data_IF_081250716173
#
_entry.id   IF_081250716173
#
_cell.length_a   1.000
_cell.length_b   1.000
_cell.length_c   1.000
_cell.angle_alpha   90.00
_cell.angle_beta   90.00
_cell.angle_gamma   90.00
#
_symmetry.space_group_name_H-M   'P 1'
#
loop_
_entity.id
_entity.type
_entity.pdbx_description
1 polymer ?
#
# COMPACT_ATOMS: atom_id res chain seq x y z
N UNK A 1 -26.52 -15.79 -21.76
CA UNK A 1 -26.29 -14.43 -20.92
C UNK A 1 -25.26 -13.30 -21.62
N UNK A 2 -24.73 -13.81 -22.79
CA UNK A 2 -23.21 -13.18 -23.70
C UNK A 2 -23.90 -11.38 -23.96
N UNK A 3 -25.17 -11.26 -23.87
CA UNK A 3 -25.33 -10.08 -24.44
C UNK A 3 -26.38 -8.90 -24.20
N UNK A 4 -25.64 -9.27 -22.78
CA UNK A 4 -26.96 -7.73 -21.70
C UNK A 4 -25.54 -7.00 -21.14
N UNK A 5 -24.34 -6.69 -21.68
CA UNK A 5 -23.64 -5.91 -21.83
C UNK A 5 -22.54 -5.36 -22.92
N UNK A 6 -22.90 -4.30 -23.41
CA UNK A 6 -22.34 -3.81 -24.54
C UNK A 6 -20.62 -3.74 -24.75
N UNK A 7 -20.18 -4.27 -25.85
CA UNK A 7 -18.98 -4.43 -25.96
C UNK A 7 -18.19 -2.73 -25.47
N UNK A 8 -16.43 -3.27 -24.84
CA UNK A 8 -15.90 -1.58 -24.41
C UNK A 8 -15.43 -1.08 -25.78
N UNK A 9 -15.70 -0.06 -25.90
CA UNK A 9 -15.10 1.23 -27.03
C UNK A 9 -13.44 0.89 -26.35
N UNK A 10 -12.30 0.90 -27.74
CA UNK A 10 -11.16 1.32 -27.12
C UNK A 10 -10.92 2.72 -26.40
N UNK A 11 -11.74 3.39 -26.10
CA UNK A 11 -11.92 4.87 -25.31
C UNK A 11 -11.81 3.74 -23.54
N UNK A 12 -12.74 3.28 -23.70
CA UNK A 12 -13.57 2.90 -22.44
C UNK A 12 -12.55 1.82 -22.12
N UNK A 13 -11.80 0.97 -22.76
CA UNK A 13 -10.96 0.11 -22.22
C UNK A 13 -9.51 1.13 -21.56
N UNK A 14 -9.47 2.49 -21.93
CA UNK A 14 -7.99 2.90 -21.96
C UNK A 14 -8.69 3.99 -20.22
N UNK A 15 -9.63 4.40 -20.26
CA UNK A 15 -10.46 4.67 -19.24
C UNK A 15 -10.29 4.10 -18.26
N UNK A 16 -10.47 2.80 -18.66
CA UNK A 16 -10.69 1.58 -16.93
C UNK A 16 -9.54 1.05 -16.47
N UNK A 17 -8.18 0.96 -17.84
CA UNK A 17 -7.16 0.51 -17.31
C UNK A 17 -6.77 1.60 -16.72
N UNK A 18 -6.60 3.10 -16.72
CA UNK A 18 -6.33 4.04 -15.78
C UNK A 18 -6.28 4.41 -14.56
N UNK A 19 -8.25 4.40 -14.75
CA UNK A 19 -8.51 4.12 -12.97
C UNK A 19 -8.23 2.99 -12.30
N UNK A 20 -7.88 1.90 -12.86
CA UNK A 20 -7.19 1.07 -12.08
C UNK A 20 -5.92 1.00 -12.08
N UNK A 21 -5.04 1.54 -12.52
CA UNK A 21 -3.67 2.15 -12.06
C UNK A 21 -3.77 3.12 -11.22
N UNK A 22 -4.71 3.94 -11.16
CA UNK A 22 -4.88 5.08 -10.25
C UNK A 22 -5.29 4.82 -8.88
N UNK A 23 -6.20 3.50 -8.87
CA UNK A 23 -6.42 2.77 -7.94
C UNK A 23 -5.14 2.37 -7.50
N UNK A 24 -4.62 1.43 -7.59
CA UNK A 24 -3.68 0.47 -7.48
C UNK A 24 -2.31 1.65 -6.66
N UNK A 25 -2.49 2.86 -7.06
CA UNK A 25 -1.47 3.87 -6.61
C UNK A 25 -2.14 4.30 -5.31
N UNK A 26 -3.23 4.42 -5.26
CA UNK A 26 -3.50 5.17 -4.03
C UNK A 26 -3.41 4.09 -2.67
N UNK A 27 -3.75 2.77 -3.40
CA UNK A 27 -3.63 1.48 -2.36
C UNK A 27 -2.23 1.85 -2.27
N UNK A 28 -1.32 1.30 -2.63
CA UNK A 28 -0.15 1.43 -2.44
C UNK A 28 0.52 2.50 -1.70
N UNK A 29 -0.29 3.91 -1.72
CA UNK A 29 0.13 5.05 -1.07
C UNK A 29 -0.13 5.11 0.38
N UNK A 30 -1.18 4.33 0.50
CA UNK A 30 -2.14 4.30 1.51
C UNK A 30 -1.38 3.28 2.16
N UNK A 31 -1.19 2.18 1.98
CA UNK A 31 0.06 0.98 2.65
C UNK A 31 0.83 1.12 3.40
N UNK A 32 1.86 2.73 2.66
CA UNK A 32 2.69 2.65 3.34
C UNK A 32 2.78 3.12 5.04
N UNK A 33 1.17 3.82 4.80
CA UNK A 33 1.22 4.49 6.52
C UNK A 33 1.17 2.90 7.19
N UNK A 34 1.47 2.12 7.17
CA UNK A 34 1.19 0.37 8.07
C UNK A 34 2.88 0.33 7.57
N UNK A 35 3.17 0.26 9.11
CA UNK A 35 4.68 -0.28 9.13
C UNK A 35 5.82 -1.27 8.57
N UNK A 36 4.88 -2.44 8.77
CA UNK A 36 5.16 -3.71 8.54
C UNK A 36 5.12 -3.96 7.21
N UNK A 37 4.69 -3.06 5.76
CA UNK A 37 4.21 -2.94 4.19
C UNK A 37 5.34 -2.37 3.64
N UNK A 38 6.24 -1.41 4.06
CA UNK A 38 7.57 -1.60 3.32
C UNK A 38 8.43 -2.28 3.89
N UNK A 39 8.30 -2.73 5.36
CA UNK A 39 9.40 -3.45 5.69
C UNK A 39 9.81 -4.96 5.01
N UNK A 40 8.30 -5.59 4.93
CA UNK A 40 8.20 -6.73 4.37
C UNK A 40 8.61 -6.34 2.95
N UNK A 41 8.45 -5.20 1.77
CA UNK A 41 9.18 -5.59 0.66
C UNK A 41 10.80 -5.28 0.90
N UNK A 42 10.94 -4.49 1.80
CA UNK A 42 12.30 -4.16 2.46
C UNK A 42 13.20 -6.12 2.37
N UNK A 43 12.92 -6.44 3.19
CA UNK A 43 13.10 -8.06 3.74
C UNK A 43 13.02 -8.54 2.31
N UNK A 44 11.56 -9.00 1.30
CA UNK A 44 12.48 -9.74 0.34
C UNK A 44 13.10 -8.88 -0.75
N UNK A 45 13.27 -7.65 -1.00
CA UNK A 45 14.17 -7.40 -1.62
C UNK A 45 16.05 -7.66 -1.44
N UNK A 46 15.65 -7.81 -0.10
CA UNK A 46 17.32 -8.74 0.71
C UNK A 46 17.10 -9.97 -0.17
N UNK A 47 15.92 -11.10 0.35
CA UNK A 47 15.87 -12.31 -0.19
C UNK A 47 16.49 -12.23 -1.74
N UNK A 48 16.39 -11.06 -2.96
CA UNK A 48 16.86 -10.96 -3.71
C UNK A 48 17.48 -10.61 -3.93
N UNK A 49 18.48 -10.12 -3.21
CA UNK A 49 20.11 -9.90 -3.43
C UNK A 49 20.73 -11.31 -2.88
N UNK A 50 20.20 -12.07 -1.94
CA UNK A 50 20.94 -13.56 -1.46
C UNK A 50 20.60 -13.98 -2.40
N UNK A 51 20.15 -13.92 -3.62
CA UNK A 51 19.54 -15.27 -4.63
C UNK A 51 18.85 -16.33 -4.22
N UNK A 52 17.93 -15.69 -2.98
CA UNK A 52 16.95 -16.73 -2.86
C UNK A 52 16.12 -16.80 -3.62
N UNK A 53 15.20 -15.57 -4.06
CA UNK A 53 14.21 -15.50 -4.66
C UNK A 53 14.66 -14.38 -5.93
N UNK A 54 13.39 -14.76 -6.95
CA UNK A 54 13.46 -14.06 -8.24
C UNK A 54 12.92 -12.44 -8.06
N UNK A 55 14.03 -11.69 -9.00
CA UNK A 55 13.44 -9.83 -8.58
C UNK A 55 11.94 -10.20 -9.63
N UNK A 56 11.71 -11.34 -10.51
CA UNK A 56 10.38 -11.00 -11.20
C UNK A 56 8.96 -11.44 -10.13
N UNK A 57 9.38 -11.94 -8.85
CA UNK A 57 8.56 -12.50 -7.75
C UNK A 57 8.17 -10.98 -7.00
N UNK A 58 9.04 -10.04 -6.82
CA UNK A 58 8.54 -8.74 -5.93
C UNK A 58 8.58 -7.70 -7.21
N UNK A 59 9.22 -7.69 -8.05
CA UNK A 59 8.04 -6.27 -9.32
C UNK A 59 8.49 -6.95 -10.80
N UNK A 60 7.37 -6.42 -11.70
CA UNK A 60 6.86 -6.31 -12.85
C UNK A 60 7.46 -5.48 -13.62
N UNK A 61 7.61 -4.27 -12.90
CA UNK A 61 7.93 -3.16 -13.60
C UNK A 61 7.97 -2.14 -12.69
N UNK A 62 7.93 -0.62 -13.28
CA UNK A 62 7.73 0.39 -12.63
C UNK A 62 6.22 1.20 -13.31
N UNK A 63 6.00 1.99 -12.63
CA UNK A 63 4.54 2.92 -13.13
C UNK A 63 5.59 4.28 -13.57
N UNK A 64 5.33 5.04 -14.49
CA UNK A 64 6.07 5.96 -15.35
C UNK A 64 4.77 7.31 -14.41
N UNK A 65 5.35 8.18 -14.35
CA UNK A 65 4.73 9.61 -13.77
C UNK A 65 3.99 9.74 -15.66
N UNK A 66 2.26 9.44 -15.72
CA UNK A 66 1.12 10.12 -16.86
C UNK A 66 1.76 10.99 -16.87
N UNK A 67 3.08 11.65 -17.77
CA UNK A 67 3.21 12.34 -18.75
C UNK A 67 1.86 12.84 -19.49
N UNK A 68 0.96 13.44 -19.48
CA UNK A 68 -0.45 13.70 -20.42
C UNK A 68 0.45 13.74 -21.66
N UNK A 69 0.45 12.86 -22.42
CA UNK A 69 0.89 12.63 -23.88
C UNK A 69 -0.41 13.10 -24.76
N UNK A 70 -0.03 14.87 -24.93
CA UNK A 70 -1.04 15.23 -25.66
C UNK A 70 -1.35 14.47 -26.84
N UNK A 71 -2.76 14.18 -27.13
CA UNK A 71 -3.05 13.17 -28.15
C UNK A 71 -2.42 13.62 -29.80
N UNK A 72 -1.50 13.11 -30.01
CA UNK A 72 -0.39 13.05 -30.80
C UNK A 72 -0.96 12.58 -32.11
N UNK A 73 -1.68 12.55 -32.72
CA UNK A 73 -2.29 11.79 -34.13
C UNK A 73 -1.22 11.22 -34.74
N UNK A 74 -1.41 9.49 -35.82
CA UNK A 74 -1.06 8.80 -35.35
C UNK A 74 0.05 9.21 -37.07
N UNK A 75 1.04 9.43 -36.54
CA UNK A 75 2.44 10.21 -37.29
C UNK A 75 3.46 10.76 -36.89
N UNK A 76 3.45 11.22 -35.71
CA UNK A 76 4.57 12.11 -34.89
C UNK A 76 6.10 11.14 -34.68
N UNK A 77 6.68 11.59 -35.54
CA UNK A 77 8.27 11.23 -35.36
C UNK A 77 8.81 10.93 -33.56
N UNK A 78 8.04 10.81 -32.59
CA UNK A 78 8.57 10.46 -30.83
C UNK A 78 7.96 8.91 -31.38
N UNK A 79 7.06 8.49 -31.82
CA UNK A 79 6.92 7.63 -32.02
C UNK A 79 7.33 6.18 -32.41
N UNK A 80 8.27 6.77 -33.50
CA UNK A 80 9.25 5.81 -34.00
C UNK A 80 10.57 5.63 -32.99
N UNK A 81 10.87 7.08 -32.38
CA UNK A 81 11.90 6.78 -31.40
C UNK A 81 11.88 5.76 -30.52
N UNK A 82 10.66 5.68 -29.64
CA UNK A 82 10.14 5.11 -28.87
C UNK A 82 10.34 3.34 -29.16
N UNK A 83 9.56 3.15 -30.29
CA UNK A 83 9.63 1.55 -31.26
C UNK A 83 11.35 1.24 -31.38
N UNK A 84 12.63 2.32 -31.77
CA UNK A 84 14.25 2.09 -32.33
C UNK A 84 14.31 1.59 -30.81
N UNK A 85 14.15 2.21 -29.65
CA UNK A 85 15.11 2.04 -28.59
C UNK A 85 14.54 0.47 -27.94
N UNK A 86 13.50 -0.38 -29.00
CA UNK A 86 13.09 -1.91 -28.64
C UNK A 86 13.67 -2.93 -29.12
N UNK A 87 14.75 -2.31 -29.69
CA UNK A 87 15.83 -3.58 -30.51
C UNK A 87 17.42 -3.47 -30.61
N UNK A 88 18.12 -3.40 -29.47
CA UNK A 88 19.18 -3.81 -29.20
C UNK A 88 19.28 -4.57 -27.94
N UNK A 89 19.63 -6.19 -27.69
CA UNK A 89 20.30 -6.79 -27.01
C UNK A 89 19.39 -7.16 -26.68
N UNK A 90 19.35 -8.92 -26.83
CA UNK A 90 18.96 -10.17 -26.13
C UNK A 90 18.88 -9.52 -24.33
N UNK A 91 17.85 -9.32 -24.08
CA UNK A 91 17.36 -9.31 -22.79
C UNK A 91 15.96 -9.60 -22.53
N UNK A 92 15.75 -10.77 -21.69
CA UNK A 92 14.35 -11.58 -22.14
C UNK A 92 13.75 -10.86 -21.19
N UNK A 93 12.82 -10.17 -21.30
CA UNK A 93 11.64 -8.70 -20.84
C UNK A 93 11.97 -8.50 -19.53
N UNK A 94 13.23 -8.53 -18.56
CA UNK A 94 13.72 -8.40 -17.02
C UNK A 94 13.80 -7.18 -16.81
N UNK A 95 13.58 -6.81 -16.01
CA UNK A 95 14.10 -5.35 -15.24
C UNK A 95 15.13 -5.21 -15.21
N UNK A 96 15.65 -3.88 -15.23
CA UNK A 96 17.29 -3.66 -14.98
C UNK A 96 17.71 -3.72 -13.43
N UNK A 97 18.13 -4.32 -13.07
CA UNK A 97 18.35 -4.77 -11.64
C UNK A 97 19.43 -3.68 -11.27
N UNK A 98 20.16 -2.79 -11.53
CA UNK A 98 20.71 -1.50 -11.66
C UNK A 98 19.89 -0.46 -10.96
N UNK A 99 18.42 -0.39 -11.66
CA UNK A 99 17.25 0.15 -11.50
C UNK A 99 16.36 -0.13 -10.60
N UNK A 100 16.35 -1.49 -10.47
CA UNK A 100 15.69 -1.81 -9.37
C UNK A 100 16.49 -1.49 -7.76
N UNK A 101 17.94 -1.84 -7.96
CA UNK A 101 18.74 -1.73 -6.62
C UNK A 101 18.73 -0.22 -6.75
N UNK A 102 18.53 0.72 -7.48
CA UNK A 102 18.61 2.21 -7.15
C UNK A 102 17.74 2.81 -6.45
N UNK A 103 16.02 2.06 -6.79
CA UNK A 103 15.49 2.43 -6.58
C UNK A 103 14.76 1.31 -4.86
N UNK A 104 15.04 0.76 -4.63
CA UNK A 104 14.81 0.20 -3.71
C UNK A 104 15.98 0.42 -2.17
N UNK A 105 16.95 1.37 -2.80
CA UNK A 105 18.24 1.68 -2.16
C UNK A 105 17.54 3.21 -1.16
N UNK A 106 17.16 3.96 -2.58
CA UNK A 106 16.72 5.49 -1.98
C UNK A 106 14.75 5.00 -1.17
N UNK A 107 14.06 4.27 -1.33
CA UNK A 107 13.12 3.68 -0.83
C UNK A 107 13.58 3.26 0.84
N UNK A 108 14.64 2.97 1.05
CA UNK A 108 15.26 2.30 2.48
C UNK A 108 15.67 2.93 3.07
N UNK A 109 16.47 4.11 2.61
CA UNK A 109 16.98 5.32 2.93
C UNK A 109 15.76 6.39 3.38
N UNK A 110 14.73 6.62 2.40
CA UNK A 110 13.55 7.77 2.92
C UNK A 110 12.84 6.57 3.89
N UNK A 111 12.50 5.17 3.85
CA UNK A 111 11.78 4.50 5.30
C UNK A 111 12.50 4.50 6.47
N UNK A 112 14.09 4.54 6.65
CA UNK A 112 14.80 4.58 7.57
C UNK A 112 14.40 5.95 8.30
N UNK A 113 14.53 7.37 7.66
CA UNK A 113 14.36 8.42 7.53
C UNK A 113 12.57 8.91 8.75
N UNK A 114 11.75 8.38 7.65
CA UNK A 114 10.43 8.70 8.11
C UNK A 114 10.36 7.52 9.77
N UNK A 115 10.68 6.55 10.07
CA UNK A 115 10.51 5.75 11.66
C UNK A 115 11.77 6.58 12.09
N UNK A 116 12.55 6.86 12.10
CA UNK A 116 13.44 8.00 12.76
C UNK A 116 12.51 9.26 13.22
N UNK A 117 11.91 9.95 12.22
CA UNK A 117 11.18 10.77 12.36
C UNK A 117 9.82 10.75 13.55
N UNK A 118 8.98 9.29 12.93
CA UNK A 118 8.45 8.78 13.55
C UNK A 118 8.21 7.95 15.43
N UNK A 119 9.36 8.21 15.52
CA UNK A 119 9.81 7.61 16.76
C UNK A 119 10.43 9.19 17.87
N UNK A 120 10.48 9.94 16.59
CA UNK A 120 10.72 11.56 18.02
C UNK A 120 9.38 12.10 18.22
N UNK A 121 8.93 12.16 17.15
CA UNK A 121 7.52 13.15 16.96
C UNK A 121 6.33 12.69 16.93
N UNK A 122 6.21 11.26 17.12
CA UNK A 122 5.15 10.43 16.91
C UNK A 122 3.99 10.99 15.66
N UNK A 123 3.14 9.54 15.91
CA UNK A 123 2.15 9.65 14.20
C UNK A 123 1.27 10.83 13.69
N UNK A 124 1.38 11.61 14.77
CA UNK A 124 0.09 12.26 14.41
C UNK A 124 0.83 13.97 13.91
N UNK A 125 2.18 13.77 14.11
CA UNK A 125 2.93 15.37 13.81
C UNK A 125 2.95 15.81 12.79
N UNK A 126 2.63 17.12 11.99
CA UNK A 126 2.66 17.36 10.97
C UNK A 126 3.79 17.08 9.86
N UNK A 127 5.10 16.81 10.57
CA UNK A 127 6.39 16.11 10.09
C UNK A 127 6.30 14.81 9.63
N UNK A 128 5.89 13.74 10.18
CA UNK A 128 6.13 12.48 10.55
C UNK A 128 4.95 12.05 9.48
N UNK A 129 3.66 12.94 8.98
CA UNK A 129 2.83 12.54 7.88
C UNK A 129 3.56 13.51 6.47
N UNK A 130 4.56 14.46 6.73
CA UNK A 130 5.34 15.16 5.32
C UNK A 130 6.51 13.80 5.06
N UNK A 131 6.80 13.20 6.24
CA UNK A 131 8.00 12.18 5.90
C UNK A 131 7.25 10.53 4.84
N UNK A 132 5.75 10.21 5.36
CA UNK A 132 4.87 9.15 5.22
C UNK A 132 4.53 9.78 3.53
N UNK A 133 4.04 10.40 3.16
CA UNK A 133 3.84 11.62 2.02
C UNK A 133 4.88 10.93 0.97
N UNK A 134 6.08 11.61 1.24
CA UNK A 134 7.40 11.41 0.94
C UNK A 134 7.75 10.01 0.37
N UNK A 135 7.47 8.94 1.39
CA UNK A 135 7.72 7.73 1.58
C UNK A 135 6.81 7.17 0.34
N UNK A 136 5.56 7.71 0.18
CA UNK A 136 4.34 6.84 -0.50
C UNK A 136 4.36 7.35 -1.71
N UNK A 137 5.17 8.36 -2.33
CA UNK A 137 5.40 9.13 -3.51
C UNK A 137 6.26 7.97 -3.99
N UNK A 138 7.62 7.55 -2.97
CA UNK A 138 8.38 6.43 -4.01
C UNK A 138 7.74 5.22 -4.42
N UNK A 139 6.76 4.82 -3.49
CA UNK A 139 6.20 3.74 -3.26
C UNK A 139 5.21 3.40 -4.39
N UNK A 140 4.54 4.13 -4.86
CA UNK A 140 3.46 3.68 -5.35
C UNK A 140 3.25 3.64 -6.85
N UNK A 141 5.14 4.04 -7.03
CA UNK A 141 5.75 3.91 -8.58
C UNK A 141 6.21 2.55 -9.21
N UNK A 142 6.24 2.30 -7.67
CA UNK A 142 6.90 0.67 -7.99
C UNK A 142 5.76 -0.37 -8.38
N UNK A 143 5.08 -0.79 -9.45
CA UNK A 143 4.87 -1.89 -10.18
C UNK A 143 5.25 -3.67 -9.79
N UNK A 144 4.59 -4.02 -8.33
CA UNK A 144 4.56 -5.22 -7.54
C UNK A 144 4.12 -6.15 -8.26
N UNK A 145 4.67 -7.54 -8.14
CA UNK A 145 3.99 -8.29 -8.69
C UNK A 145 2.89 -9.00 -8.15
N UNK A 146 1.60 -9.60 -8.83
CA UNK A 146 0.63 -9.80 -8.20
C UNK A 146 0.60 -10.42 -7.46
N UNK A 147 1.49 -11.35 -7.05
CA UNK A 147 1.89 -12.47 -5.93
C UNK A 147 1.98 -11.31 -4.52
N UNK A 148 2.98 -10.62 -5.05
CA UNK A 148 3.58 -9.22 -3.55
C UNK A 148 2.48 -8.57 -3.44
N UNK A 149 1.59 -7.76 -4.07
CA UNK A 149 0.85 -6.94 -4.13
C UNK A 149 -0.40 -7.74 -3.12
N UNK A 150 -0.93 -8.94 -3.53
CA UNK A 150 -1.80 -9.88 -2.62
C UNK A 150 -1.03 -10.21 -0.79
N UNK A 151 0.02 -10.41 -0.98
CA UNK A 151 0.74 -10.43 0.42
C UNK A 151 0.39 -9.57 1.22
N UNK A 152 0.88 -8.19 0.75
CA UNK A 152 0.72 -6.53 1.22
C UNK A 152 -0.59 -5.96 1.84
N UNK A 153 -1.63 -7.01 0.92
CA UNK A 153 -3.13 -6.84 1.26
C UNK A 153 -3.20 -7.88 2.50
N UNK A 154 -2.93 -8.91 2.11
CA UNK A 154 -2.97 -10.19 3.52
C UNK A 154 -2.35 -9.60 4.70
N UNK A 155 -1.25 -9.21 4.71
CA UNK A 155 -0.44 -9.04 6.44
C UNK A 155 -1.93 -7.52 6.89
N UNK A 156 -2.12 -6.49 5.87
CA UNK A 156 -2.98 -5.01 6.94
C UNK A 156 -4.54 -6.49 6.92
N UNK A 157 -5.18 -6.92 6.37
CA UNK A 157 -5.89 -7.75 6.62
C UNK A 157 -5.70 -8.73 8.02
N UNK A 158 -4.69 -8.88 8.00
CA UNK A 158 -4.92 -10.53 9.23
C UNK A 158 -4.50 -9.37 10.39
N UNK A 159 -3.71 -8.01 10.26
CA UNK A 159 -3.51 -7.32 11.90
C UNK A 159 -4.89 -7.03 11.84
N UNK A 160 -5.47 -6.57 11.08
CA UNK A 160 -6.90 -5.55 11.64
C UNK A 160 -8.20 -7.21 12.08
N UNK A 161 -7.69 -8.36 11.58
CA UNK A 161 -8.48 -9.57 12.11
C UNK A 161 -8.47 -9.74 13.46
N UNK A 162 -6.73 -9.50 13.46
CA UNK A 162 -6.38 -9.57 15.15
C UNK A 162 -7.08 -8.70 16.09
N UNK A 163 -7.04 -7.38 15.50
CA UNK A 163 -7.49 -6.11 16.67
C UNK A 163 -9.04 -6.34 16.68
N UNK A 164 -9.41 -6.46 15.67
CA UNK A 164 -11.36 -6.91 15.44
C UNK A 164 -11.73 -7.96 16.22
N UNK A 165 -10.76 -8.94 16.43
CA UNK A 165 -10.77 -10.67 17.55
C UNK A 165 -10.83 -9.90 19.09
N UNK A 166 -9.94 -8.91 19.34
CA UNK A 166 -9.85 -8.70 20.54
C UNK A 166 -11.01 -7.60 20.71
N UNK A 167 -10.66 -6.41 20.36
CA UNK A 167 -12.54 -5.99 20.34
C UNK A 167 -13.44 -6.49 20.47
N UNK A 168 -14.33 -7.29 19.90
CA UNK A 168 -14.90 -8.35 19.95
C UNK A 168 -15.07 -9.27 21.99
N UNK A 169 -14.09 -9.73 21.59
CA UNK A 169 -13.66 -10.19 22.98
C UNK A 169 -13.78 -9.22 24.32
N UNK A 170 -13.50 -8.34 24.09
CA UNK A 170 -13.71 -7.26 24.61
C UNK A 170 -15.27 -6.58 25.07
N UNK A 171 -15.55 -6.41 24.45
CA UNK A 171 -16.92 -6.35 23.70
C UNK A 171 -17.94 -7.51 25.17
N UNK A 172 -17.53 -8.67 24.49
CA UNK A 172 -18.23 -9.92 25.27
C UNK A 172 -17.53 -9.77 26.74
N UNK A 173 -16.71 -9.75 27.05
CA UNK A 173 -16.49 -9.20 28.45
C UNK A 173 -17.14 -8.82 29.16
N UNK A 174 -17.01 -7.16 28.72
CA UNK A 174 -18.05 -5.68 29.18
C UNK A 174 -19.31 -6.32 28.80
N UNK A 175 -20.17 -6.81 28.17
CA UNK A 175 -21.29 -6.62 27.97
C UNK A 175 -22.19 -8.05 28.77
N UNK A 176 -21.46 -9.07 28.36
CA UNK A 176 -22.03 -10.52 28.37
C UNK A 176 -21.89 -10.45 30.13
N UNK A 177 -20.48 -10.66 30.52
CA UNK A 177 -19.81 -11.18 31.86
C UNK A 177 -20.24 -9.88 32.93
N UNK A 178 -19.78 -8.59 32.58
CA UNK A 178 -19.73 -7.15 33.17
C UNK A 178 -21.28 -6.51 33.20
N UNK A 179 -21.81 -6.91 32.12
CA UNK A 179 -23.87 -6.50 32.19
C UNK A 179 -23.57 -5.03 31.91
N UNK A 180 -22.29 -4.49 31.38
CA UNK A 180 -22.13 -3.36 31.14
C UNK A 180 -23.30 -2.88 30.10
N UNK A 181 -24.18 -1.38 30.00
CA UNK A 181 -25.04 -1.47 29.01
C UNK A 181 -24.68 -1.26 27.67
N UNK A 182 -24.56 -1.99 26.24
CA UNK A 182 -24.00 -2.07 24.83
C UNK A 182 -23.60 -0.36 24.80
N UNK A 183 -24.90 0.42 24.60
CA UNK A 183 -24.67 1.84 24.62
C UNK A 183 -23.74 2.30 24.97
N UNK A 184 -23.88 2.41 26.12
CA UNK A 184 -22.77 2.99 27.32
C UNK A 184 -21.21 2.62 26.95
N UNK A 185 -21.25 0.92 26.48
CA UNK A 185 -19.73 0.42 26.33
C UNK A 185 -19.14 1.42 24.80
N UNK A 186 -19.71 1.38 24.07
CA UNK A 186 -20.01 1.46 22.82
C UNK A 186 -19.51 3.16 22.43
N UNK A 187 -20.14 4.12 23.62
CA UNK A 187 -19.85 5.80 23.78
C UNK A 187 -18.47 5.48 24.29
N UNK A 188 -18.03 4.94 24.96
CA UNK A 188 -16.66 5.18 25.90
C UNK A 188 -15.66 4.38 24.81
N UNK A 189 -15.83 3.52 24.66
CA UNK A 189 -14.94 2.21 23.41
C UNK A 189 -14.81 3.07 22.36
N UNK A 190 -16.01 3.92 21.59
CA UNK A 190 -14.97 4.74 19.98
C UNK A 190 -14.19 6.20 20.85
N UNK A 191 -13.37 5.65 19.54
CA UNK A 191 -12.44 6.72 19.76
C UNK A 191 -11.27 6.41 21.00
N UNK A 192 -11.64 5.91 21.24
CA UNK A 192 -10.31 5.54 22.77
C UNK A 192 -10.49 3.93 23.34
N UNK A 193 -10.04 3.32 22.14
CA UNK A 193 -9.59 1.71 22.13
C UNK A 193 -8.44 1.25 22.58
N UNK A 194 -6.98 2.30 22.17
CA UNK A 194 -6.19 1.86 22.98
C UNK A 194 -5.61 2.65 24.30
N UNK A 195 -7.20 3.36 25.12
CA UNK A 195 -6.46 4.01 26.30
C UNK A 195 -6.95 2.88 27.67
N UNK A 196 -6.37 2.62 28.41
CA UNK A 196 -6.78 1.90 29.50
C UNK A 196 -7.38 2.85 30.75
N UNK A 197 -7.94 3.44 30.31
CA UNK A 197 -8.56 4.80 31.69
C UNK A 197 -9.80 4.55 31.37
N UNK A 198 -10.21 3.30 30.06
CA UNK A 198 -11.58 3.56 29.35
C UNK A 198 -12.55 2.03 31.50
N UNK A 199 -11.25 1.46 31.24
CA UNK A 199 -12.05 0.26 31.89
C UNK A 199 -11.87 0.80 33.41
N UNK A 200 -11.90 1.60 34.29
CA UNK A 200 -11.98 2.15 35.60
C UNK A 200 -13.27 3.24 35.65
N UNK A 201 -13.57 3.83 34.01
CA UNK A 201 -14.72 4.12 34.34
C UNK A 201 -15.98 3.47 34.20
N UNK A 202 -15.99 1.94 33.78
CA UNK A 202 -17.33 1.34 34.12
C UNK A 202 -17.42 1.09 35.41
N UNK A 203 -16.44 0.95 35.81
CA UNK A 203 -16.06 0.22 37.78
C UNK A 203 -16.79 1.67 38.64
N UNK A 204 -16.73 2.83 38.32
CA UNK A 204 -17.03 3.87 39.19
C UNK A 204 -18.55 4.12 38.46
N UNK A 205 -19.44 3.84 37.53
CA UNK A 205 -20.37 3.83 37.18
C UNK A 205 -21.16 2.61 37.45
N UNK A 206 -21.44 1.83 38.92
CA UNK A 206 -21.70 0.61 39.03
C UNK A 206 -22.13 1.34 40.54
N UNK A 207 -23.16 2.40 40.49
CA UNK A 207 -24.00 2.38 42.00
C UNK A 207 -25.27 2.69 41.21
#
# INVERSE_FOLDING_TARGET
EMGTVDLLTREGEIEIAKRIEEGMRDLLNASVHYPKTVEYVLLFWQLVKDEEKKLNDLLTGFLEEMEEVPSAGPGSEKAKQLADKKDDGENEGGLDFKEVQRRMTSLKRQYNKTVKVLDKNGRNHKKTQEEFQKLGNIFKFLKFSPRMFEEICIIARHDLEIIRNHERSIQTLCVKNARVPRKDFLAAFKDNFTKMTIMPSFIKNKK
#
